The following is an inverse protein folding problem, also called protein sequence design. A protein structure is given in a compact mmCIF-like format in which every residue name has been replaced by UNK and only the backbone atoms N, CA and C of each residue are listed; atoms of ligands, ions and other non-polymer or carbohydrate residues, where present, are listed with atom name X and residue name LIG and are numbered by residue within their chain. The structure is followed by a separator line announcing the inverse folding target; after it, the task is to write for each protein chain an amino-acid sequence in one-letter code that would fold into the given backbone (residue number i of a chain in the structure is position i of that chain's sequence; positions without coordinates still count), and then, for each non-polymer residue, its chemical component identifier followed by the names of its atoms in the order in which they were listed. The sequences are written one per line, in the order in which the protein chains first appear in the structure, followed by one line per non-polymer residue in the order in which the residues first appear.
data_IF_211196582304
#
_entry.id   IF_211196582304
#
_cell.length_a   1.000
_cell.length_b   1.000
_cell.length_c   1.000
_cell.angle_alpha   90.00
_cell.angle_beta   90.00
_cell.angle_gamma   90.00
#
_symmetry.space_group_name_H-M   'P 1'
#
loop_
_entity.id
_entity.type
_entity.pdbx_description
1 polymer ?
#
# COMPACT_ATOMS: atom_id res chain seq x y z
N UNK A 1 -51.02 43.90 20.79
CA UNK A 1 -49.71 43.76 21.47
C UNK A 1 -49.17 42.52 20.42
N UNK A 2 -48.44 42.16 19.80
CA UNK A 2 -47.67 41.25 19.41
C UNK A 2 -46.77 40.99 20.07
N UNK A 3 -46.63 39.67 20.42
CA UNK A 3 -45.44 39.01 21.61
C UNK A 3 -44.85 38.88 20.46
N UNK A 4 -43.59 39.34 19.94
CA UNK A 4 -42.53 38.49 19.18
C UNK A 4 -42.34 37.56 20.06
N UNK A 5 -42.78 36.14 19.61
CA UNK A 5 -41.82 34.81 20.10
C UNK A 5 -40.80 35.16 19.34
N UNK A 6 -39.33 35.83 19.87
CA UNK A 6 -38.32 35.57 20.00
C UNK A 6 -37.33 34.22 20.67
N UNK A 7 -37.92 32.78 19.73
CA UNK A 7 -37.17 31.62 19.81
C UNK A 7 -35.53 32.19 19.18
N UNK A 8 -34.85 32.35 19.96
CA UNK A 8 -33.58 32.38 20.00
C UNK A 8 -33.27 30.66 19.61
N UNK A 9 -33.36 30.25 18.53
CA UNK A 9 -32.83 29.43 17.96
C UNK A 9 -31.24 29.46 18.03
N UNK A 10 -31.11 28.94 19.57
CA UNK A 10 -29.34 28.08 19.67
C UNK A 10 -28.92 26.82 18.43
N UNK A 11 -28.13 27.85 17.49
CA UNK A 11 -27.70 26.81 16.70
C UNK A 11 -26.46 26.66 17.67
N UNK A 12 -26.69 25.29 18.22
CA UNK A 12 -25.69 24.41 19.10
C UNK A 12 -24.77 24.26 17.51
N UNK A 13 -24.26 25.40 17.63
CA UNK A 13 -22.59 25.11 16.45
C UNK A 13 -22.05 24.16 17.24
N UNK A 14 -22.14 23.10 17.21
CA UNK A 14 -21.18 21.89 18.00
C UNK A 14 -19.73 21.81 17.13
N UNK A 15 -19.00 22.45 17.26
CA UNK A 15 -17.65 22.95 16.75
C UNK A 15 -17.07 21.49 17.23
N UNK A 16 -17.29 20.51 16.20
CA UNK A 16 -16.82 19.25 16.18
C UNK A 16 -15.22 19.32 16.20
N UNK A 17 -14.54 19.00 17.40
CA UNK A 17 -12.96 19.29 17.37
C UNK A 17 -12.59 18.47 15.98
N UNK A 18 -11.56 18.80 15.61
CA UNK A 18 -10.83 18.28 14.01
C UNK A 18 -10.21 16.59 14.63
N UNK A 19 -10.44 15.91 13.95
CA UNK A 19 -9.79 14.91 14.51
C UNK A 19 -9.63 13.63 13.32
N UNK A 20 -7.78 14.33 12.99
CA UNK A 20 -7.33 13.85 11.57
C UNK A 20 -7.10 12.31 11.96
N UNK A 21 -7.18 11.56 11.34
CA UNK A 21 -6.77 10.13 11.50
C UNK A 21 -7.32 9.25 10.11
N UNK A 22 -6.38 8.32 10.01
CA UNK A 22 -6.35 7.32 8.36
C UNK A 22 -5.89 6.30 9.57
N UNK A 23 -5.83 5.19 8.24
CA UNK A 23 -5.75 4.03 8.42
C UNK A 23 -4.94 3.30 6.78
N UNK A 24 -4.12 2.50 7.44
CA UNK A 24 -3.45 1.79 6.56
C UNK A 24 -3.65 -0.04 6.89
N UNK A 25 -4.34 -0.84 6.49
CA UNK A 25 -4.17 -2.78 6.50
C UNK A 25 -3.44 -2.95 5.39
N UNK A 26 -2.34 -3.87 5.72
CA UNK A 26 -1.79 -4.77 4.52
C UNK A 26 -1.37 -6.36 5.24
N UNK A 27 -2.22 -7.32 3.96
CA UNK A 27 -1.85 -8.95 4.39
C UNK A 27 -1.48 -9.32 3.09
N UNK A 28 -0.91 -10.86 3.85
CA UNK A 28 -0.81 -11.66 2.48
C UNK A 28 -0.45 -13.07 2.98
N UNK A 29 -0.51 -13.72 2.11
CA UNK A 29 -0.43 -15.27 2.79
C UNK A 29 1.05 -15.38 3.88
N UNK A 30 0.33 -16.04 4.77
CA UNK A 30 1.51 -16.12 6.01
C UNK A 30 3.12 -17.14 5.74
N UNK A 31 2.41 -17.94 4.86
CA UNK A 31 3.42 -18.84 4.42
C UNK A 31 3.63 -18.95 2.44
N UNK A 32 4.94 -19.15 2.31
CA UNK A 32 5.14 -18.76 0.97
C UNK A 32 6.59 -19.74 0.85
N UNK A 33 6.81 -19.75 -0.41
CA UNK A 33 7.84 -20.85 -1.24
C UNK A 33 8.75 -19.85 -1.94
N UNK A 34 9.81 -20.54 -1.76
CA UNK A 34 10.94 -19.93 -2.95
C UNK A 34 10.62 -20.02 -4.24
N UNK A 35 10.65 -18.98 -5.01
CA UNK A 35 10.66 -18.60 -6.17
C UNK A 35 9.31 -18.65 -6.72
N UNK A 36 8.48 -18.07 -5.76
CA UNK A 36 7.22 -17.76 -5.76
C UNK A 36 6.53 -16.95 -5.50
N UNK A 37 5.13 -16.33 -5.92
CA UNK A 37 4.21 -15.29 -6.15
C UNK A 37 4.01 -14.90 -4.21
N UNK A 38 4.65 -13.88 -3.74
CA UNK A 38 3.40 -12.79 -2.74
C UNK A 38 2.39 -11.91 -3.55
N UNK A 39 1.74 -11.90 -3.12
CA UNK A 39 0.68 -10.81 -3.30
C UNK A 39 0.27 -10.46 -2.18
N UNK A 40 0.34 -8.86 -2.31
CA UNK A 40 0.08 -8.29 -0.67
C UNK A 40 -1.35 -7.07 -1.15
N UNK A 41 -2.08 -7.40 -0.31
CA UNK A 41 -3.42 -6.91 -0.48
C UNK A 41 -3.48 -5.27 0.40
N UNK A 42 -4.06 -4.54 0.02
CA UNK A 42 -3.97 -2.91 0.92
C UNK A 42 -5.40 -2.58 1.46
N UNK A 43 -5.47 -2.09 2.39
CA UNK A 43 -6.78 -1.23 2.54
C UNK A 43 -6.45 0.37 3.29
N UNK A 44 -6.97 1.09 2.20
CA UNK A 44 -6.21 2.63 2.27
C UNK A 44 -7.84 3.63 3.09
N UNK A 45 -7.89 3.93 4.16
CA UNK A 45 -8.53 4.93 4.67
C UNK A 45 -8.93 6.20 5.01
N UNK A 46 -9.39 7.42 5.13
CA UNK A 46 -9.35 8.88 5.55
C UNK A 46 -10.54 8.65 6.47
N UNK A 47 -9.97 8.01 7.79
CA UNK A 47 -11.05 7.79 8.82
C UNK A 47 -11.40 8.68 9.58
N UNK A 48 -11.15 9.89 9.55
CA UNK A 48 -11.16 10.71 10.58
C UNK A 48 -12.36 12.03 9.59
N UNK A 49 -11.93 13.32 10.61
CA UNK A 49 -13.53 14.37 10.18
C UNK A 49 -12.99 15.48 8.94
N UNK A 50 -11.50 15.21 9.31
CA UNK A 50 -10.86 16.70 7.89
C UNK A 50 -10.47 15.87 6.90
N UNK A 51 -10.33 16.50 5.51
CA UNK A 51 -10.16 16.99 4.59
C UNK A 51 -8.50 16.81 4.85
N UNK A 52 -7.48 15.88 3.91
CA UNK A 52 -6.17 15.91 4.31
C UNK A 52 -5.81 16.16 3.02
N UNK A 53 -3.96 16.93 3.16
CA UNK A 53 -3.18 17.12 1.95
C UNK A 53 -2.05 16.35 1.92
N UNK A 54 -1.64 16.28 0.96
CA UNK A 54 -0.63 15.57 0.39
C UNK A 54 -0.59 14.22 1.31
N UNK A 55 -1.51 13.73 0.68
CA UNK A 55 -2.27 11.79 1.18
C UNK A 55 -1.26 11.00 -0.04
N UNK A 56 0.08 10.09 1.19
CA UNK A 56 0.70 9.01 0.28
C UNK A 56 1.21 8.25 1.24
N UNK A 57 1.05 7.05 0.05
CA UNK A 57 1.32 5.99 1.14
C UNK A 57 2.64 5.23 -0.04
N UNK A 58 3.63 4.57 0.92
CA UNK A 58 4.86 4.33 1.07
C UNK A 58 4.60 2.69 1.45
N UNK A 59 4.92 1.49 0.14
CA UNK A 59 5.45 0.87 0.64
C UNK A 59 6.81 0.19 0.37
N UNK A 60 7.60 -0.31 1.61
CA UNK A 60 9.46 -0.56 1.74
C UNK A 60 9.05 -1.97 1.36
N UNK A 61 9.63 -2.26 0.51
CA UNK A 61 9.36 -3.49 -0.25
C UNK A 61 11.04 -4.47 0.63
N UNK A 62 10.76 -5.62 0.58
CA UNK A 62 11.70 -6.77 1.33
C UNK A 62 12.73 -7.23 -0.16
N UNK A 63 13.51 -6.34 -0.51
CA UNK A 63 14.70 -6.36 -1.82
C UNK A 63 15.42 -7.21 -1.88
N UNK A 64 15.63 -7.48 -0.18
CA UNK A 64 16.84 -8.78 -0.48
C UNK A 64 15.88 -10.02 -0.59
N UNK A 65 14.87 -10.07 -0.49
CA UNK A 65 14.07 -11.29 -0.58
C UNK A 65 13.26 -11.81 -1.34
N UNK A 66 12.80 -10.57 -2.33
CA UNK A 66 11.97 -10.15 -3.45
C UNK A 66 12.10 -9.38 -4.30
N UNK A 67 11.18 -9.74 -5.70
CA UNK A 67 11.40 -8.47 -6.22
C UNK A 67 9.73 -8.19 -6.75
N UNK A 68 9.70 -7.09 -6.75
CA UNK A 68 8.33 -6.94 -7.35
C UNK A 68 7.96 -6.99 -8.70
N UNK A 69 7.23 -7.67 -9.08
CA UNK A 69 6.79 -7.77 -10.90
C UNK A 69 5.55 -6.65 -11.41
N UNK A 70 4.84 -6.82 -10.26
CA UNK A 70 3.45 -5.82 -10.56
C UNK A 70 2.65 -5.04 -9.49
N UNK A 71 1.40 -4.01 -10.04
CA UNK A 71 1.29 -3.36 -8.79
C UNK A 71 -0.70 -3.11 -9.78
N UNK A 72 -1.33 -3.72 -8.98
CA UNK A 72 -3.12 -3.95 -9.56
C UNK A 72 -3.32 -2.17 -8.33
N UNK A 73 -3.77 -1.48 -8.80
CA UNK A 73 -3.80 0.06 -8.60
C UNK A 73 -4.89 0.07 -7.40
N UNK A 74 -6.11 -1.24 -7.78
CA UNK A 74 -7.48 -1.08 -7.22
C UNK A 74 -8.23 0.04 -7.59
N UNK A 75 -9.47 0.67 -6.92
CA UNK A 75 -10.44 1.06 -6.80
C UNK A 75 -10.46 2.54 -5.37
N UNK A 76 -11.12 3.24 -5.90
CA UNK A 76 -11.29 4.57 -4.84
C UNK A 76 -12.79 5.09 -4.65
N UNK A 77 -13.00 5.43 -3.37
CA UNK A 77 -14.45 6.09 -4.04
C UNK A 77 -14.56 7.26 -4.02
N UNK A 78 -13.53 8.26 -4.22
CA UNK A 78 -13.38 9.51 -4.82
C UNK A 78 -13.07 9.67 -6.05
N UNK A 79 -13.29 10.80 -6.84
CA UNK A 79 -12.97 11.13 -8.17
C UNK A 79 -11.34 12.16 -7.94
N UNK A 80 -10.14 11.40 -8.37
CA UNK A 80 -9.34 11.80 -7.41
C UNK A 80 -8.35 11.31 -8.95
N UNK A 81 -6.92 12.15 -9.29
CA UNK A 81 -6.13 11.54 -10.07
C UNK A 81 -4.76 11.14 -9.04
N UNK A 82 -4.35 10.36 -9.11
CA UNK A 82 -2.86 10.14 -8.21
C UNK A 82 -1.55 9.55 -9.30
N UNK A 83 -0.54 9.70 -8.50
CA UNK A 83 0.80 9.32 -9.30
C UNK A 83 1.51 7.99 -8.28
N UNK A 84 2.04 7.12 -9.59
CA UNK A 84 3.13 6.51 -8.78
C UNK A 84 4.76 6.76 -8.88
N UNK A 85 5.37 6.29 -8.01
CA UNK A 85 6.50 6.47 -8.00
C UNK A 85 7.24 4.71 -7.50
N UNK A 86 8.48 5.05 -7.96
CA UNK A 86 9.48 4.00 -6.87
C UNK A 86 10.76 4.44 -7.11
N UNK A 87 11.10 3.82 -6.21
CA UNK A 87 12.60 4.47 -5.37
C UNK A 87 13.67 2.89 -5.89
N UNK A 88 15.00 3.42 -5.78
CA UNK A 88 15.84 1.65 -6.01
C UNK A 88 17.05 2.14 -5.09
N UNK A 89 17.78 0.73 -4.55
CA UNK A 89 18.82 1.08 -4.23
C UNK A 89 20.07 1.71 -4.85
N UNK A 90 20.21 1.70 -5.95
CA UNK A 90 21.05 2.99 -6.27
C UNK A 90 20.86 3.89 -6.67
N UNK A 91 19.88 4.65 -6.45
CA UNK A 91 19.66 6.02 -6.55
C UNK A 91 18.54 6.55 -5.34
N UNK A 92 19.05 7.93 -4.97
CA UNK A 92 18.18 8.40 -3.49
C UNK A 92 16.67 9.17 -4.33
N UNK A 93 16.82 9.46 -5.65
CA UNK A 93 15.55 10.38 -6.01
C UNK A 93 14.18 9.06 -5.89
N UNK A 94 13.09 9.61 -6.02
CA UNK A 94 11.95 8.95 -6.53
C UNK A 94 12.08 9.17 -8.26
N UNK A 95 11.66 8.20 -9.20
CA UNK A 95 11.43 8.04 -10.53
C UNK A 95 9.76 7.73 -10.68
N UNK A 96 9.42 8.01 -11.58
CA UNK A 96 8.24 8.45 -11.97
C UNK A 96 7.83 6.93 -12.45
N UNK A 97 6.67 6.37 -11.85
CA UNK A 97 6.14 5.15 -12.71
C UNK A 97 5.22 5.48 -13.38
N UNK A 98 4.26 6.50 -12.79
CA UNK A 98 2.66 6.27 -13.71
C UNK A 98 2.14 7.76 -13.06
N UNK A 99 2.01 8.39 -13.97
CA UNK A 99 1.01 9.85 -13.56
C UNK A 99 -0.49 9.69 -14.11
N UNK A 100 -1.22 10.73 -13.30
CA UNK A 100 -2.17 11.03 -13.78
C UNK A 100 -3.44 9.52 -14.04
N UNK A 101 -3.08 8.83 -12.66
CA UNK A 101 -4.10 7.76 -12.77
C UNK A 101 -5.59 7.66 -12.44
N UNK A 102 -6.40 7.48 -12.98
CA UNK A 102 -7.83 7.91 -12.04
C UNK A 102 -8.09 6.96 -11.04
N UNK A 103 -8.61 7.42 -9.97
CA UNK A 103 -8.71 6.35 -8.91
C UNK A 103 -10.10 5.69 -9.03
N UNK A 104 -11.11 6.34 -10.20
CA UNK A 104 -12.19 4.99 -10.34
C UNK A 104 -11.66 3.82 -11.40
N UNK A 105 -10.48 3.81 -11.65
CA UNK A 105 -10.04 2.57 -13.19
C UNK A 105 -9.28 2.13 -12.07
N UNK A 106 -9.13 0.52 -12.40
CA UNK A 106 -8.09 -0.46 -11.83
C UNK A 106 -7.47 -1.08 -12.65
N UNK A 107 -5.90 -0.78 -12.41
CA UNK A 107 -5.28 -0.79 -13.62
C UNK A 107 -4.12 -1.89 -13.32
N UNK A 108 -3.40 -2.80 -13.70
CA UNK A 108 -2.39 -3.46 -13.43
C UNK A 108 -0.80 -3.05 -14.51
N UNK A 109 0.07 -2.52 -13.33
CA UNK A 109 0.96 -2.19 -13.98
C UNK A 109 2.47 -2.93 -13.93
N UNK A 110 3.20 -3.44 -14.92
CA UNK A 110 3.75 -4.32 -14.83
C UNK A 110 5.29 -3.80 -14.76
N UNK A 111 6.34 -4.30 -13.82
CA UNK A 111 7.46 -3.54 -13.15
C UNK A 111 8.97 -4.66 -13.90
N UNK A 112 8.32 -5.30 -14.64
CA UNK A 112 9.37 -6.32 -15.35
C UNK A 112 9.97 -5.94 -16.64
N UNK A 113 9.14 -4.72 -16.93
CA UNK A 113 9.84 -4.11 -18.34
C UNK A 113 11.06 -3.12 -18.07
N UNK A 114 10.88 -2.54 -16.69
CA UNK A 114 12.20 -1.54 -16.38
C UNK A 114 13.41 -1.35 -16.49
N UNK A 115 14.01 -0.79 -17.27
CA UNK A 115 15.37 -1.14 -17.65
C UNK A 115 16.23 -0.48 -16.20
N UNK A 116 16.63 -1.95 -15.31
CA UNK A 116 17.31 -2.02 -14.39
C UNK A 116 19.19 -1.92 -14.40
N UNK A 117 19.83 -1.20 -14.26
CA UNK A 117 21.26 -1.44 -13.81
C UNK A 117 21.46 -2.64 -13.14
N UNK A 118 22.75 -3.31 -13.01
CA UNK A 118 23.46 -4.76 -13.00
C UNK A 118 22.98 -4.67 -11.16
N UNK A 119 22.57 -5.45 -10.62
CA UNK A 119 22.28 -5.65 -9.14
C UNK A 119 21.29 -3.77 -8.47
N UNK A 120 20.54 -3.40 -9.54
CA UNK A 120 19.31 -2.21 -9.11
C UNK A 120 18.48 -3.53 -8.35
N UNK A 121 17.31 -2.83 -7.58
CA UNK A 121 16.68 -3.21 -6.99
C UNK A 121 15.70 -2.25 -6.49
N UNK A 122 14.65 -2.65 -6.93
CA UNK A 122 13.00 -1.67 -6.59
C UNK A 122 12.71 -1.79 -5.09
N UNK A 123 12.93 -0.87 -4.25
CA UNK A 123 13.47 -0.58 -2.84
C UNK A 123 12.02 -0.45 -2.26
N UNK A 124 11.12 0.55 -2.91
CA UNK A 124 10.56 1.74 -2.66
C UNK A 124 9.38 1.70 -3.90
N UNK A 125 8.07 1.49 -3.37
CA UNK A 125 6.77 2.18 -4.33
C UNK A 125 6.24 3.42 -2.97
N UNK A 126 5.90 4.70 -3.84
CA UNK A 126 5.34 5.43 -3.35
C UNK A 126 3.97 6.31 -4.41
N UNK A 127 2.79 6.06 -4.22
CA UNK A 127 1.61 6.76 -4.35
C UNK A 127 1.41 7.63 -3.83
N UNK A 128 1.28 8.63 -4.47
CA UNK A 128 0.97 9.81 -3.67
C UNK A 128 -0.68 10.45 -4.75
N UNK A 129 -1.54 10.71 -3.74
CA UNK A 129 -3.06 10.90 -3.96
C UNK A 129 -2.96 12.34 -3.75
N UNK A 130 -2.48 13.30 -3.08
CA UNK A 130 -2.78 14.65 -2.78
C UNK A 130 -3.81 14.99 -2.13
N UNK A 131 -4.72 15.55 -2.48
CA UNK A 131 -5.59 15.91 -1.33
C UNK A 131 -6.94 14.87 -0.98
N UNK A 132 -7.01 14.60 -0.24
CA UNK A 132 -8.37 13.87 -0.55
C UNK A 132 -9.30 13.89 1.11
N UNK A 133 -10.70 13.75 0.53
CA UNK A 133 -12.02 14.43 1.57
C UNK A 133 -12.20 13.35 2.74
N UNK A 134 -12.82 13.82 3.13
CA UNK A 134 -13.36 12.86 4.32
C UNK A 134 -14.18 11.52 3.62
N UNK A 135 -13.92 10.52 4.26
CA UNK A 135 -14.42 9.39 3.82
C UNK A 135 -13.62 8.25 2.61
N UNK A 136 -12.44 9.25 2.14
CA UNK A 136 -11.73 8.77 1.69
C UNK A 136 -11.12 7.12 1.44
N UNK A 137 -11.37 6.17 0.47
CA UNK A 137 -11.18 5.12 0.95
C UNK A 137 -11.00 3.81 -0.22
N UNK A 138 -10.10 2.80 -0.08
CA UNK A 138 -9.84 1.76 -1.60
C UNK A 138 -11.20 1.30 -1.36
N UNK A 139 -12.42 0.98 -2.41
CA UNK A 139 -12.81 0.02 -2.82
C UNK A 139 -12.71 -0.94 -2.92
N UNK A 140 -11.64 -1.36 -4.09
CA UNK A 140 -11.49 -2.32 -4.83
C UNK A 140 -9.62 -2.23 -4.03
N UNK A 141 -9.55 -3.37 -3.45
CA UNK A 141 -8.13 -3.74 -3.14
C UNK A 141 -7.06 -3.27 -3.63
N UNK A 142 -6.00 -2.21 -3.62
CA UNK A 142 -4.69 -2.15 -4.56
C UNK A 142 -3.82 -3.70 -4.05
N UNK A 143 -2.80 -4.44 -4.93
CA UNK A 143 -2.02 -4.91 -4.55
C UNK A 143 -0.79 -4.65 -4.89
N UNK A 144 0.29 -4.95 -4.48
CA UNK A 144 1.44 -5.53 -4.82
C UNK A 144 2.10 -6.79 -4.94
N UNK A 145 2.51 -7.34 -5.91
CA UNK A 145 2.66 -8.44 -6.25
C UNK A 145 4.24 -8.74 -6.57
N UNK A 146 4.90 -9.64 -6.02
CA UNK A 146 6.48 -10.11 -5.54
C UNK A 146 6.82 -11.03 -6.28
N UNK A 147 7.97 -11.62 -6.68
CA UNK A 147 8.26 -12.88 -6.56
C UNK A 147 9.33 -13.07 -5.79
N UNK A 148 9.31 -14.23 -4.61
CA UNK A 148 10.21 -14.39 -3.65
C UNK A 148 11.95 -14.88 -4.52
N UNK A 149 12.78 -14.52 -4.22
CA UNK A 149 14.22 -14.97 -5.02
C UNK A 149 14.23 -16.72 -4.60
N UNK A 150 15.14 -17.03 -5.60
CA UNK A 150 15.29 -18.43 -5.48
C UNK A 150 16.15 -18.79 -4.22
N UNK A 151 16.34 -19.96 -3.65
CA UNK A 151 17.06 -21.03 -3.03
C UNK A 151 16.59 -20.18 -1.32
N UNK A 152 15.33 -19.81 -0.87
CA UNK A 152 15.12 -18.80 -0.16
C UNK A 152 15.44 -20.51 1.34
N UNK A 153 15.79 -20.10 2.41
CA UNK A 153 16.26 -21.12 3.75
C UNK A 153 14.65 -20.91 4.10
N UNK A 154 14.41 -21.87 4.87
CA UNK A 154 13.52 -22.36 5.68
C UNK A 154 13.31 -21.45 6.53
N UNK A 155 11.82 -21.49 6.61
CA UNK A 155 12.23 -20.36 8.15
C UNK A 155 12.51 -18.65 7.71
N UNK A 156 12.95 -18.51 6.85
CA UNK A 156 12.92 -17.31 6.71
C UNK A 156 12.03 -16.66 6.87
N UNK A 157 11.91 -14.69 6.94
CA UNK A 157 10.40 -14.05 7.40
C UNK A 157 10.82 -13.16 6.43
N UNK A 158 9.82 -12.75 5.41
CA UNK A 158 9.72 -12.01 4.46
C UNK A 158 9.02 -10.93 5.57
N UNK A 159 9.23 -9.83 5.82
CA UNK A 159 8.85 -8.59 6.42
C UNK A 159 8.26 -7.52 5.55
N UNK A 160 7.23 -7.24 4.97
CA UNK A 160 7.52 -5.78 4.22
C UNK A 160 6.28 -5.12 5.19
N UNK A 161 6.71 -3.75 5.20
CA UNK A 161 6.21 -2.69 5.90
C UNK A 161 5.71 -1.16 5.33
N UNK A 162 4.71 -1.03 5.62
CA UNK A 162 4.06 0.21 4.49
C UNK A 162 3.45 1.18 5.71
N UNK A 163 3.37 2.89 5.12
CA UNK A 163 3.20 3.71 5.51
C UNK A 163 2.20 4.41 5.01
N UNK A 164 0.95 5.17 5.85
CA UNK A 164 0.09 6.04 4.79
C UNK A 164 0.64 7.46 5.41
N UNK A 165 0.69 8.27 5.15
CA UNK A 165 0.95 10.23 5.94
C UNK A 165 -0.15 10.60 5.26
N UNK A 166 -0.79 11.76 5.70
CA UNK A 166 -1.34 13.23 5.30
C UNK A 166 -1.00 14.33 6.83
N UNK A 167 -1.38 15.34 5.63
CA UNK A 167 -1.59 16.32 6.60
C UNK A 167 -2.95 17.30 6.84
N UNK A 168 -3.55 17.82 7.81
CA UNK A 168 -4.42 18.67 8.07
C UNK A 168 -3.25 19.65 8.70
N UNK A 169 -3.57 21.05 7.73
CA UNK A 169 -1.99 22.23 8.17
C UNK A 169 -1.28 21.59 8.38
N UNK A 170 -0.42 22.16 9.26
CA UNK A 170 1.13 21.56 9.58
C UNK A 170 1.01 20.39 10.42
N UNK A 171 -0.38 19.65 10.86
CA UNK A 171 -0.47 18.47 11.67
C UNK A 171 -0.30 17.54 10.91
N UNK A 172 0.87 16.38 10.81
CA UNK A 172 0.96 15.53 10.10
C UNK A 172 0.14 14.14 11.15
N UNK A 173 -0.93 13.38 10.57
CA UNK A 173 -1.09 11.81 10.83
C UNK A 173 -0.50 10.60 9.84
N UNK A 174 -0.44 9.36 10.31
CA UNK A 174 0.41 8.80 10.26
C UNK A 174 -0.58 7.34 10.20
N UNK A 175 -0.14 6.27 9.76
CA UNK A 175 -1.02 4.95 9.90
C UNK A 175 0.27 4.06 9.36
N UNK A 176 0.69 2.62 10.11
CA UNK A 176 1.42 1.60 9.54
C UNK A 176 1.11 0.49 9.67
N UNK A 177 1.59 -0.48 8.73
CA UNK A 177 1.58 -1.71 8.87
C UNK A 177 2.19 -3.01 8.41
N UNK A 178 2.74 -3.80 8.69
CA UNK A 178 3.69 -4.87 8.43
C UNK A 178 2.99 -6.53 8.29
N UNK A 179 3.24 -6.73 7.11
CA UNK A 179 2.73 -8.25 6.74
C UNK A 179 3.98 -9.33 6.69
N UNK A 180 3.69 -10.36 6.93
CA UNK A 180 5.15 -11.18 7.29
C UNK A 180 4.58 -12.81 6.80
N UNK A 181 5.32 -13.23 6.04
CA UNK A 181 4.89 -14.47 4.85
C UNK A 181 6.58 -15.13 5.23
N UNK A 182 6.67 -16.18 5.59
CA UNK A 182 7.79 -17.41 6.25
C UNK A 182 8.18 -18.19 5.14
N UNK A 183 9.27 -18.63 4.71
CA UNK A 183 9.28 -19.39 3.92
C UNK A 183 9.34 -20.38 4.41
N UNK A 184 8.66 -21.85 3.71
CA UNK A 184 8.84 -22.97 3.39
C UNK A 184 8.64 -23.56 2.34
N UNK A 185 10.05 -24.46 1.68
CA UNK A 185 10.04 -25.22 0.86
C UNK A 185 9.69 -26.79 0.62
N UNK A 186 8.93 -26.68 0.00
CA UNK A 186 8.46 -28.01 -0.08
C UNK A 186 9.83 -28.83 -0.32
N UNK A 187 10.45 -30.40 0.25
CA UNK A 187 11.16 -30.90 0.33
C UNK A 187 10.84 -32.37 -0.38
N UNK A 188 11.11 -32.10 -2.07
CA UNK A 188 10.48 -32.87 -2.79
C UNK A 188 11.66 -34.62 -1.96
N UNK A 189 10.98 -35.29 -1.55
CA UNK A 189 11.17 -36.65 -1.45
C UNK A 189 11.89 -37.26 -2.79
N UNK A 190 13.55 -37.50 -3.24
CA UNK A 190 13.95 -38.42 -4.01
C UNK A 190 13.16 -40.07 -3.88
N UNK A 191 12.37 -40.39 -4.82
CA UNK A 191 11.86 -41.71 -4.69
C UNK A 191 13.11 -42.38 -4.79
N UNK A 192 13.60 -42.86 -4.07
CA UNK A 192 14.70 -43.74 -3.93
C UNK A 192 14.44 -45.09 -5.31
N UNK A 193 15.63 -45.44 -6.41
CA UNK A 193 14.99 -45.93 -7.18
C UNK A 193 14.61 -47.67 -6.55
N UNK A 194 13.46 -47.77 -7.13
CA UNK A 194 13.52 -49.53 -6.48
C UNK A 194 13.98 -50.69 -6.74
N UNK A 195 14.85 -51.23 -6.35
CA UNK A 195 15.72 -51.82 -6.32
C UNK A 195 14.95 -53.45 -6.02
N UNK A 196 14.43 -53.34 -7.33
CA UNK A 196 13.12 -54.56 -7.52
C UNK A 196 14.39 -56.09 -7.93
N UNK A 197 13.98 -57.10 -7.45
CA UNK A 197 14.41 -58.47 -7.61
C UNK A 197 13.67 -59.25 -7.95
#
# INVERSE_FOLDING_TARGET
SIKENNEIVKLDIVNKSKDPKIEIKKSCKNITKSNDEIDYSFEIKNTGNVELEDFTWYDYLPADYAKITGIETGTYNKDILYNIYYKTNQKDEYMVLKKNLNGGEDNFISLTDLHLEKDEKITEIKIYFGNVDVGFKSEKKPHIIMKTNENLENDTKIENSTVLEGYNQDYRVSSKDTAVSTIYNVVQEKKLPRTGF
#
